data_IF_107856168535
#
_entry.id   IF_107856168535
#
_cell.length_a   1.000
_cell.length_b   1.000
_cell.length_c   1.000
_cell.angle_alpha   90.00
_cell.angle_beta   90.00
_cell.angle_gamma   90.00
#
_symmetry.space_group_name_H-M   'P 1'
#
loop_
_entity.id
_entity.type
_entity.pdbx_description
1 polymer ?
#
# COMPACT_ATOMS: atom_id res chain seq x y z
N UNK A 1 19.02 -1.22 -21.68
CA UNK A 1 17.59 -1.74 -20.76
C UNK A 1 17.78 -1.31 -19.35
N UNK A 2 16.82 -1.45 -18.92
CA UNK A 2 16.82 -1.44 -17.09
C UNK A 2 16.23 -2.59 -16.91
N UNK A 3 16.84 -3.59 -15.32
CA UNK A 3 16.21 -4.89 -15.45
C UNK A 3 15.72 -4.49 -13.99
N UNK A 4 14.78 -4.65 -13.43
CA UNK A 4 14.40 -5.11 -12.13
C UNK A 4 14.32 -6.44 -12.05
N UNK A 5 14.81 -7.09 -10.48
CA UNK A 5 14.59 -7.58 -9.97
C UNK A 5 14.25 -8.51 -8.71
N UNK A 6 12.92 -9.43 -8.58
CA UNK A 6 12.23 -9.19 -7.43
C UNK A 6 12.70 -10.85 -6.72
N UNK A 7 13.72 -10.93 -5.49
CA UNK A 7 13.39 -12.50 -5.26
C UNK A 7 12.25 -12.32 -4.08
N UNK A 8 11.18 -13.72 -4.48
CA UNK A 8 9.92 -13.11 -4.17
C UNK A 8 9.71 -15.01 -2.75
N UNK A 9 11.18 -15.22 -2.43
CA UNK A 9 11.44 -16.26 -1.48
C UNK A 9 10.84 -15.97 -0.52
N UNK A 10 10.58 -14.87 0.18
CA UNK A 10 10.10 -14.52 1.68
C UNK A 10 9.14 -13.68 1.34
N UNK A 11 8.42 -13.30 0.33
CA UNK A 11 7.54 -12.63 0.17
C UNK A 11 7.85 -10.72 0.29
N UNK A 12 7.31 -10.10 -0.01
CA UNK A 12 7.23 -8.71 0.05
C UNK A 12 6.04 -7.96 0.71
N UNK A 13 5.89 -7.40 1.29
CA UNK A 13 5.35 -5.95 1.77
C UNK A 13 4.79 -4.93 0.83
N UNK A 14 3.61 -5.20 0.32
CA UNK A 14 3.01 -4.01 -0.76
C UNK A 14 3.37 -2.50 -0.17
N UNK A 15 3.57 -1.99 0.69
CA UNK A 15 4.22 -0.75 1.18
C UNK A 15 5.13 -0.16 1.08
N UNK A 16 5.90 -1.28 1.18
CA UNK A 16 7.85 -1.40 1.32
C UNK A 16 8.30 -1.21 -0.40
N UNK A 17 7.60 -1.83 -1.12
CA UNK A 17 7.74 -2.26 -2.40
C UNK A 17 7.62 -0.93 -2.90
N UNK A 18 6.37 -1.02 -2.43
CA UNK A 18 5.88 0.53 -3.40
C UNK A 18 6.97 1.64 -3.22
N UNK A 19 7.43 1.32 -1.70
CA UNK A 19 8.00 2.92 -1.46
C UNK A 19 9.63 2.85 -2.45
N UNK A 20 10.40 1.75 -2.41
CA UNK A 20 11.46 1.00 -2.67
C UNK A 20 11.25 1.60 -4.81
N UNK A 21 10.01 1.05 -5.10
CA UNK A 21 9.60 1.71 -6.54
C UNK A 21 9.73 2.85 -6.94
N UNK A 22 9.31 3.62 -5.87
CA UNK A 22 9.05 5.30 -5.73
C UNK A 22 10.44 5.80 -6.10
N UNK A 23 11.70 5.63 -5.09
CA UNK A 23 12.26 5.98 -5.23
C UNK A 23 13.64 5.67 -6.04
N UNK A 24 12.84 4.28 -6.90
CA UNK A 24 14.04 4.58 -8.38
C UNK A 24 13.32 5.36 -9.46
N UNK A 25 11.67 5.88 -9.27
CA UNK A 25 11.97 7.24 -10.15
C UNK A 25 12.03 8.72 -10.04
N UNK A 26 12.76 9.00 -11.33
CA UNK A 26 13.30 10.30 -11.22
C UNK A 26 12.56 11.78 -10.15
N UNK A 27 11.30 11.06 -10.23
CA UNK A 27 9.83 12.17 -10.54
C UNK A 27 8.50 11.62 -9.63
N UNK A 28 9.52 10.85 -8.06
CA UNK A 28 8.16 10.66 -7.15
C UNK A 28 7.07 11.05 -6.68
N UNK A 29 7.30 12.32 -6.80
CA UNK A 29 6.10 13.39 -6.20
C UNK A 29 5.21 13.64 -7.44
N UNK A 30 5.73 13.66 -8.61
CA UNK A 30 4.14 14.05 -9.73
C UNK A 30 3.65 11.94 -10.04
N UNK A 31 4.73 11.25 -10.03
CA UNK A 31 3.86 10.12 -10.19
C UNK A 31 2.84 9.74 -8.93
N UNK A 32 2.88 10.08 -7.70
CA UNK A 32 2.13 10.23 -6.60
C UNK A 32 0.66 11.11 -6.91
N UNK A 33 1.19 12.35 -7.60
CA UNK A 33 -0.25 13.04 -7.99
C UNK A 33 -0.80 12.83 -9.05
N UNK A 34 -0.05 12.09 -10.08
CA UNK A 34 -0.86 11.12 -11.38
C UNK A 34 -1.19 9.90 -10.64
N UNK A 35 -0.97 9.49 -9.61
CA UNK A 35 -1.88 8.09 -9.32
C UNK A 35 -3.05 8.60 -8.34
N UNK A 36 -2.70 9.78 -7.31
CA UNK A 36 -3.98 10.33 -6.80
C UNK A 36 -4.76 10.75 -7.65
N UNK A 37 -4.43 11.34 -8.91
CA UNK A 37 -5.32 11.89 -9.59
C UNK A 37 -6.77 10.76 -10.26
N UNK A 38 -5.82 9.62 -10.68
CA UNK A 38 -6.54 8.25 -11.21
C UNK A 38 -6.92 7.70 -10.29
N UNK A 39 -6.77 7.97 -8.81
CA UNK A 39 -8.33 7.49 -7.76
C UNK A 39 -9.63 8.29 -7.55
N UNK A 40 -9.21 9.26 -8.06
CA UNK A 40 -10.43 10.36 -7.95
C UNK A 40 -11.08 10.67 -6.81
N UNK A 41 -9.53 10.60 -6.17
CA UNK A 41 -10.35 10.56 -4.30
C UNK A 41 -11.39 9.53 -3.37
N UNK A 42 -11.27 8.61 -4.06
CA UNK A 42 -12.03 7.28 -3.16
C UNK A 42 -10.47 6.94 -2.51
N UNK A 43 -9.26 6.73 -3.38
CA UNK A 43 -8.51 6.49 -2.17
C UNK A 43 -7.14 7.71 -2.71
N UNK A 44 -6.52 7.62 -1.21
CA UNK A 44 -5.17 8.56 -1.36
C UNK A 44 -3.83 8.19 -0.82
N UNK A 45 -2.83 8.17 -1.61
CA UNK A 45 -1.57 7.60 -1.77
C UNK A 45 -0.57 8.48 -1.05
N UNK A 46 -0.44 8.60 -0.35
CA UNK A 46 1.12 9.07 0.59
C UNK A 46 2.34 8.16 0.65
N UNK A 47 3.38 9.04 0.83
CA UNK A 47 4.50 8.34 0.98
C UNK A 47 5.48 9.00 1.61
N UNK A 48 5.89 8.77 2.71
CA UNK A 48 7.03 9.27 3.65
C UNK A 48 8.32 8.30 4.31
N UNK A 49 9.50 8.94 4.17
CA UNK A 49 10.82 8.22 4.79
C UNK A 49 10.47 8.22 6.25
N UNK A 50 10.72 6.97 6.44
CA UNK A 50 10.71 6.18 7.80
C UNK A 50 12.23 5.49 8.53
N UNK A 51 12.83 5.85 9.18
CA UNK A 51 13.68 4.66 10.53
C UNK A 51 13.67 4.35 11.23
N UNK A 52 13.36 3.16 11.21
CA UNK A 52 13.20 2.14 11.94
C UNK A 52 14.27 1.17 11.90
N UNK A 53 14.89 1.02 13.76
CA UNK A 53 16.21 0.03 14.40
C UNK A 53 17.53 0.81 13.14
N UNK A 54 17.52 1.70 13.13
CA UNK A 54 18.60 2.38 12.12
C UNK A 54 18.56 2.16 10.46
N UNK A 55 17.10 1.67 9.86
CA UNK A 55 17.38 1.01 9.00
C UNK A 55 15.95 2.23 7.76
N UNK A 56 16.30 2.93 7.14
CA UNK A 56 15.78 3.68 6.42
C UNK A 56 14.94 2.93 5.40
N UNK A 57 13.62 3.60 5.20
CA UNK A 57 13.00 3.01 3.78
C UNK A 57 11.95 4.32 3.92
N UNK A 58 11.40 4.26 2.37
CA UNK A 58 9.78 5.06 2.23
C UNK A 58 8.75 4.12 2.36
N UNK A 59 8.13 4.86 3.52
CA UNK A 59 6.91 3.66 3.67
C UNK A 59 5.91 4.53 3.12
N UNK A 60 4.74 3.33 2.34
CA UNK A 60 3.51 4.12 1.47
C UNK A 60 3.01 3.82 2.29
N UNK A 61 1.59 5.04 2.44
CA UNK A 61 0.19 4.74 2.87
C UNK A 61 -0.63 5.05 1.92
N UNK A 62 -2.11 3.62 2.23
CA UNK A 62 -3.16 4.26 1.20
C UNK A 62 -4.14 4.61 2.12
N UNK A 63 -5.22 5.35 1.92
CA UNK A 63 -6.45 5.59 2.70
C UNK A 63 -7.93 5.15 1.41
N UNK A 64 -8.33 4.25 1.71
CA UNK A 64 -9.66 4.22 0.86
C UNK A 64 -10.91 4.66 1.58
N UNK A 65 -11.51 5.58 0.72
CA UNK A 65 -12.28 5.95 1.84
C UNK A 65 -12.14 7.45 2.99
N UNK A 66 -10.82 7.44 3.18
CA UNK A 66 -10.05 8.16 4.80
C UNK A 66 -10.11 6.87 5.52
N UNK A 67 -10.37 5.58 5.49
CA UNK A 67 -9.76 4.88 5.99
C UNK A 67 -8.29 3.52 6.10
N UNK A 68 -7.88 3.41 6.75
CA UNK A 68 -6.41 2.32 6.89
C UNK A 68 -7.10 0.89 6.93
N UNK A 69 -6.37 -0.13 6.49
CA UNK A 69 -6.67 -0.98 6.72
C UNK A 69 -5.90 -1.43 8.23
N UNK A 70 -4.76 -1.09 8.43
CA UNK A 70 -4.27 -1.15 9.29
C UNK A 70 -4.81 -0.79 10.92
N UNK A 71 -5.91 0.02 11.10
CA UNK A 71 -6.57 0.18 12.02
C UNK A 71 -7.42 -1.11 12.92
N UNK A 72 -7.42 -1.79 12.24
CA UNK A 72 -8.41 -3.24 13.20
C UNK A 72 -7.30 -4.80 13.58
N UNK A 73 -6.06 -4.36 13.51
CA UNK A 73 -5.25 -5.30 13.70
C UNK A 73 -4.73 -5.41 15.45
N UNK A 74 -5.63 -4.61 16.41
CA UNK A 74 -4.95 -4.95 17.61
C UNK A 74 -6.05 -4.97 18.86
N UNK A 75 -7.41 -5.07 18.40
CA UNK A 75 -8.59 -5.81 19.35
C UNK A 75 -7.88 -6.79 19.46
N UNK A 76 -7.49 -7.38 20.99
CA UNK A 76 -7.66 -8.61 21.46
C UNK A 76 -8.58 -8.72 22.02
N UNK A 77 -9.49 -9.18 21.31
CA UNK A 77 -10.83 -9.57 21.85
C UNK A 77 -11.49 -10.76 22.10
N UNK A 78 -11.11 -12.06 22.97
CA UNK A 78 -11.67 -13.41 22.91
C UNK A 78 -12.53 -13.39 22.73
N UNK A 79 -12.94 -13.90 21.70
CA UNK A 79 -14.41 -13.73 21.08
C UNK A 79 -14.90 -14.78 19.99
N UNK A 80 -14.93 -15.83 19.43
CA UNK A 80 -15.86 -16.23 18.53
C UNK A 80 -14.98 -16.02 17.00
N UNK A 81 -15.51 -17.39 16.22
CA UNK A 81 -14.31 -17.74 14.78
C UNK A 81 -15.76 -16.81 13.72
N UNK A 82 -15.05 -15.87 13.96
CA UNK A 82 -15.27 -14.45 12.62
C UNK A 82 -14.49 -14.78 11.23
N UNK A 83 -15.45 -15.40 10.07
CA UNK A 83 -14.10 -15.52 9.09
C UNK A 83 -13.83 -13.92 8.99
N UNK A 84 -12.61 -13.98 8.91
CA UNK A 84 -12.11 -12.69 8.31
C UNK A 84 -12.36 -12.56 6.84
N UNK A 85 -12.86 -11.74 6.10
CA UNK A 85 -12.81 -11.37 5.02
C UNK A 85 -11.75 -10.84 4.52
N UNK A 86 -10.78 -11.39 4.03
CA UNK A 86 -9.74 -10.82 3.10
C UNK A 86 -10.59 -10.18 2.35
N UNK A 87 -10.32 -9.00 1.43
CA UNK A 87 -10.74 -8.16 0.49
C UNK A 87 -9.93 -9.45 -0.61
N UNK A 88 -10.82 -10.11 -1.77
CA UNK A 88 -10.30 -10.82 -2.68
C UNK A 88 -10.38 -10.25 -4.01
N UNK A 89 -9.18 -10.84 -4.87
CA UNK A 89 -9.26 -9.88 -5.99
C UNK A 89 -10.56 -9.54 -6.91
N UNK A 90 -12.07 -10.24 -6.45
CA UNK A 90 -12.80 -9.48 -7.57
C UNK A 90 -13.45 -7.97 -6.67
N UNK A 91 -13.05 -7.65 -5.28
CA UNK A 91 -13.43 -6.74 -4.65
C UNK A 91 -12.17 -5.51 -4.80
N UNK A 92 -11.32 -6.06 -4.82
CA UNK A 92 -9.81 -5.02 -5.93
C UNK A 92 -10.63 -4.76 -6.94
N UNK A 93 -10.47 -5.16 -8.06
CA UNK A 93 -10.89 -5.30 -9.51
C UNK A 93 -12.27 -4.58 -9.32
N UNK A 94 -13.57 -4.47 -8.77
CA UNK A 94 -14.46 -3.97 -8.30
C UNK A 94 -14.23 -2.55 -7.97
N UNK A 95 -13.15 -2.07 -6.86
CA UNK A 95 -12.69 -0.87 -6.79
C UNK A 95 -11.67 0.35 -7.66
N UNK A 96 -11.41 -0.55 -8.18
CA UNK A 96 -10.48 -0.14 -9.08
C UNK A 96 -11.32 0.16 -10.53
N UNK A 97 -12.16 -0.62 -11.10
CA UNK A 97 -13.25 0.01 -12.16
C UNK A 97 -13.90 0.69 -11.65
N UNK A 98 -14.15 1.26 -10.06
CA UNK A 98 -15.23 2.50 -9.51
C UNK A 98 -14.41 3.70 -9.30
N UNK A 99 -13.23 3.91 -9.89
CA UNK A 99 -12.25 4.95 -9.39
C UNK A 99 -12.34 5.84 -11.05
#
# INVERSE_FOLDING_TARGET
MKTLYIDCGMGCAGDMLTGALLELLPDGAGFLERMNAALAGRAVISAAGVEKCGIRCTQVTVLIDGESEEADAHHHHHGHHGHHSHAGVKDIMAFIDSV
#
